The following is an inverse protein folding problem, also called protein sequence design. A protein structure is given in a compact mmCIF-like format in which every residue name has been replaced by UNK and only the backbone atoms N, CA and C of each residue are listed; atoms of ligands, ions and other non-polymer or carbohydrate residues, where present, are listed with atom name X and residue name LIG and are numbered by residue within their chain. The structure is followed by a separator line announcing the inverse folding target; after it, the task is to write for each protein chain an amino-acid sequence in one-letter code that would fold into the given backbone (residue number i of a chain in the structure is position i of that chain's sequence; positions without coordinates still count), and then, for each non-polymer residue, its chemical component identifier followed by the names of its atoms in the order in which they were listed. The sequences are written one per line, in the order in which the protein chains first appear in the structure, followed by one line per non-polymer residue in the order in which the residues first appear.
data_IF_366352905051
#
_entry.id   IF_366352905051
#
_cell.length_a   1.000
_cell.length_b   1.000
_cell.length_c   1.000
_cell.angle_alpha   90.00
_cell.angle_beta   90.00
_cell.angle_gamma   90.00
#
_symmetry.space_group_name_H-M   'P 1'
#
loop_
_entity.id
_entity.type
_entity.pdbx_description
1 polymer ?
#
# COMPACT_ATOMS: atom_id res chain seq x y z
N UNK A 1 -1.36 43.61 13.38
CA UNK A 1 -2.51 42.61 13.97
C UNK A 1 -1.86 41.02 13.46
N UNK A 2 -0.76 40.78 14.13
CA UNK A 2 -0.14 39.69 13.82
C UNK A 2 0.61 38.89 15.04
N UNK A 3 0.25 37.85 15.72
CA UNK A 3 0.72 37.19 16.66
C UNK A 3 -0.37 36.21 17.28
N UNK A 4 -0.10 34.73 16.86
CA UNK A 4 -0.54 33.59 17.61
C UNK A 4 -0.77 32.33 16.80
N UNK A 5 0.86 32.28 16.31
CA UNK A 5 0.67 30.77 15.41
C UNK A 5 1.66 30.42 16.12
N UNK A 6 2.98 30.91 16.55
CA UNK A 6 3.88 30.10 16.55
C UNK A 6 3.79 29.69 18.13
N UNK A 7 3.55 29.30 19.15
CA UNK A 7 3.54 29.02 19.95
C UNK A 7 2.94 27.49 20.28
N UNK A 8 1.90 27.19 19.85
CA UNK A 8 0.50 26.00 19.98
C UNK A 8 1.93 24.75 19.06
N UNK A 9 2.08 24.69 18.52
CA UNK A 9 3.20 23.93 17.73
C UNK A 9 4.91 22.99 18.37
N UNK A 10 5.33 23.97 19.00
CA UNK A 10 6.32 24.00 19.93
C UNK A 10 5.98 22.95 21.20
N UNK A 11 4.80 23.69 22.07
CA UNK A 11 4.87 22.66 22.88
C UNK A 11 4.27 21.53 23.36
N UNK A 12 3.71 21.17 21.45
CA UNK A 12 3.41 19.55 21.79
C UNK A 12 4.48 18.63 21.22
N UNK A 13 5.53 19.22 20.88
CA UNK A 13 6.70 18.44 20.08
C UNK A 13 7.58 17.78 21.38
N UNK A 14 7.66 18.61 22.98
CA UNK A 14 8.24 18.59 24.05
C UNK A 14 7.81 17.36 25.01
N UNK A 15 6.37 16.98 24.65
CA UNK A 15 5.93 16.07 26.08
C UNK A 15 5.92 14.47 25.62
N UNK A 16 6.57 14.04 24.49
CA UNK A 16 6.31 12.89 23.34
C UNK A 16 6.92 11.89 24.30
N UNK A 17 8.47 12.57 24.23
CA UNK A 17 10.05 11.35 24.22
C UNK A 17 10.23 10.63 25.36
N UNK A 18 9.56 10.27 26.20
CA UNK A 18 9.81 9.48 27.95
C UNK A 18 9.13 8.54 27.95
N UNK A 19 8.37 7.66 26.71
CA UNK A 19 8.24 6.05 27.62
C UNK A 19 8.57 5.28 26.21
N UNK A 20 9.80 4.17 27.04
CA UNK A 20 10.21 2.87 26.34
C UNK A 20 9.08 1.91 26.55
N UNK A 21 8.38 2.07 25.38
CA UNK A 21 7.28 0.80 25.55
C UNK A 21 7.65 -0.51 24.53
N UNK A 22 6.84 -1.56 24.89
CA UNK A 22 7.35 -2.44 23.52
C UNK A 22 6.36 -1.99 22.29
N UNK A 23 7.18 -1.55 21.10
CA UNK A 23 6.01 -1.35 20.47
C UNK A 23 5.40 -2.39 19.75
N UNK A 24 4.14 -2.35 19.04
CA UNK A 24 3.71 -3.30 18.51
C UNK A 24 3.82 -2.92 17.18
N UNK A 25 4.18 -4.00 16.50
CA UNK A 25 5.01 -3.94 15.14
C UNK A 25 4.25 -4.04 14.12
N UNK A 26 3.23 -3.90 13.44
CA UNK A 26 2.48 -4.39 12.60
C UNK A 26 1.99 -3.75 11.49
N UNK A 27 3.20 -3.22 10.52
CA UNK A 27 2.33 -2.42 9.62
C UNK A 27 2.12 -3.61 8.63
N UNK A 28 0.81 -3.02 8.08
CA UNK A 28 0.06 -3.48 6.84
C UNK A 28 0.80 -3.05 5.41
N UNK A 29 1.68 -3.56 4.89
CA UNK A 29 2.42 -2.80 3.47
C UNK A 29 0.81 -2.85 2.54
N UNK A 30 0.78 -1.65 1.83
CA UNK A 30 -0.33 -1.83 1.37
C UNK A 30 0.18 -1.24 -0.01
N UNK A 31 -0.49 -2.47 -1.12
CA UNK A 31 0.45 -2.17 -2.88
C UNK A 31 -1.02 -1.91 -3.37
N UNK A 32 -1.14 -0.74 -3.69
CA UNK A 32 -1.87 -0.15 -5.03
C UNK A 32 -2.17 -1.34 -6.23
N UNK A 33 -2.66 -2.00 -6.23
CA UNK A 33 -3.07 -3.29 -6.97
C UNK A 33 -3.98 -2.39 -8.27
N UNK A 34 -4.29 -1.61 -8.29
CA UNK A 34 -4.63 -1.17 -9.98
C UNK A 34 -4.07 -1.36 -10.88
N UNK A 35 -5.13 -1.60 -11.53
CA UNK A 35 -4.48 -2.41 -13.32
C UNK A 35 -2.91 -1.33 -14.21
N UNK A 36 -3.28 -0.62 -13.57
CA UNK A 36 -1.48 0.21 -14.35
C UNK A 36 -0.98 0.27 -13.55
N UNK A 37 -1.22 1.06 -12.27
CA UNK A 37 -0.61 1.46 -11.18
C UNK A 37 0.64 0.11 -10.41
N UNK A 38 -1.00 -0.79 -10.42
CA UNK A 38 0.01 -1.94 -9.55
C UNK A 38 1.12 -2.86 -10.45
N UNK A 39 1.36 -2.32 -11.44
CA UNK A 39 2.20 -2.89 -12.60
C UNK A 39 3.98 -1.61 -11.91
N UNK A 40 3.92 -0.99 -11.02
CA UNK A 40 4.55 -0.28 -11.11
C UNK A 40 5.15 -0.10 -10.15
N UNK A 41 6.50 0.16 -9.80
CA UNK A 41 7.56 0.44 -8.41
C UNK A 41 6.67 0.78 -7.54
N UNK A 42 6.52 -0.01 -6.19
CA UNK A 42 6.02 0.67 -5.08
C UNK A 42 7.03 1.12 -3.96
N UNK A 43 7.00 1.96 -2.73
CA UNK A 43 8.03 1.98 -2.04
C UNK A 43 7.71 1.04 -0.73
N UNK A 44 9.23 0.66 -0.26
CA UNK A 44 9.35 0.05 1.13
C UNK A 44 9.82 0.73 2.04
N UNK A 45 8.45 0.85 3.26
CA UNK A 45 8.67 1.83 4.45
C UNK A 45 8.93 0.73 5.17
N UNK A 46 10.55 0.98 6.38
CA UNK A 46 10.75 0.05 6.88
C UNK A 46 9.65 0.08 8.23
N UNK A 47 9.66 -0.66 9.05
CA UNK A 47 9.08 -1.01 10.43
C UNK A 47 9.79 -0.02 11.67
N UNK A 48 9.06 1.50 11.83
CA UNK A 48 9.27 2.10 13.01
C UNK A 48 10.01 1.15 14.32
N UNK A 49 8.81 0.53 14.74
CA UNK A 49 9.18 -0.51 15.51
C UNK A 49 10.49 -1.96 15.55
N UNK A 50 11.02 -2.05 16.76
CA UNK A 50 12.47 -2.73 16.46
C UNK A 50 11.91 -4.12 16.58
N UNK A 51 11.28 -5.04 15.78
CA UNK A 51 11.26 -6.56 16.12
C UNK A 51 12.94 -7.10 16.63
N UNK A 52 12.98 -8.12 17.23
CA UNK A 52 14.09 -8.69 18.10
C UNK A 52 14.64 -10.22 17.17
N UNK A 53 13.75 -10.13 16.13
CA UNK A 53 14.37 -11.68 15.55
C UNK A 53 15.82 -11.36 14.58
N UNK A 54 16.45 -12.27 14.22
CA UNK A 54 17.78 -12.48 13.48
C UNK A 54 17.09 -12.47 11.69
N UNK A 55 15.95 -13.19 11.38
CA UNK A 55 15.56 -13.76 10.29
C UNK A 55 14.11 -13.36 10.73
N UNK A 56 13.33 -12.84 9.43
CA UNK A 56 12.27 -13.08 9.26
C UNK A 56 11.84 -13.40 7.90
N UNK A 57 10.30 -13.92 7.66
CA UNK A 57 9.74 -14.49 6.83
C UNK A 57 8.41 -13.95 6.36
N UNK A 58 7.80 -13.42 5.70
CA UNK A 58 6.40 -13.06 5.56
C UNK A 58 5.75 -13.04 4.24
N UNK A 59 4.73 -13.69 4.25
CA UNK A 59 3.84 -14.17 3.13
C UNK A 59 2.57 -13.62 3.25
N UNK A 60 2.30 -12.46 2.22
CA UNK A 60 1.29 -11.86 2.37
C UNK A 60 0.24 -12.38 0.91
N UNK A 61 -1.17 -12.04 1.29
CA UNK A 61 -1.65 -12.50 -0.12
C UNK A 61 -2.88 -11.26 -0.05
N UNK A 62 -3.46 -10.55 -1.15
CA UNK A 62 -4.27 -9.91 -1.29
C UNK A 62 -4.81 -10.50 -2.93
N UNK A 63 -6.12 -9.92 -2.88
CA UNK A 63 -7.26 -9.62 -3.99
C UNK A 63 -8.44 -8.14 -3.56
N UNK A 64 -7.85 -7.81 -4.91
CA UNK A 64 -8.50 -6.63 -5.55
C UNK A 64 -9.39 -6.40 -6.01
N UNK A 65 -10.36 -5.82 -6.22
CA UNK A 65 -11.81 -5.38 -7.24
C UNK A 65 -11.72 -4.42 -7.85
N UNK A 66 -11.76 -3.83 -9.25
CA UNK A 66 -11.80 -2.90 -9.89
C UNK A 66 -12.88 -2.34 -10.81
N UNK A 67 -13.42 -1.20 -10.89
CA UNK A 67 -14.48 -1.33 -11.71
C UNK A 67 -14.70 -0.18 -12.32
N UNK A 68 -13.67 1.03 -13.12
CA UNK A 68 -13.76 2.21 -13.62
C UNK A 68 -14.15 2.23 -15.02
N UNK A 69 -15.02 3.22 -14.93
CA UNK A 69 -15.24 3.78 -16.86
C UNK A 69 -15.31 5.09 -16.91
N UNK A 70 -14.39 5.99 -17.52
CA UNK A 70 -13.90 7.29 -17.53
C UNK A 70 -13.43 7.14 -19.14
N UNK A 71 -14.06 8.80 -19.94
CA UNK A 71 -13.28 8.65 -21.31
C UNK A 71 -13.06 10.68 -20.95
N UNK A 72 -12.07 11.19 -21.26
CA UNK A 72 -11.56 12.56 -20.76
C UNK A 72 -11.07 13.19 -22.14
N UNK A 73 -11.17 13.94 -23.25
CA UNK A 73 -10.26 14.27 -24.17
C UNK A 73 -10.36 12.99 -24.77
N UNK A 74 -8.96 12.16 -25.55
CA UNK A 74 -8.45 11.25 -26.32
C UNK A 74 -8.58 10.10 -24.80
N UNK A 75 -8.23 9.78 -24.40
CA UNK A 75 -8.20 9.07 -23.21
C UNK A 75 -9.56 8.29 -23.01
N UNK A 76 -9.24 6.99 -22.95
CA UNK A 76 -10.46 6.38 -22.19
C UNK A 76 -9.71 5.10 -21.40
N UNK A 77 -10.34 5.11 -20.24
CA UNK A 77 -9.92 4.23 -19.38
C UNK A 77 -11.40 3.52 -19.22
N UNK A 78 -11.25 2.22 -19.42
CA UNK A 78 -12.89 1.23 -19.11
C UNK A 78 -11.90 -0.11 -18.64
N UNK A 79 -11.57 -0.29 -17.19
CA UNK A 79 -11.61 -1.18 -16.87
C UNK A 79 -12.54 -2.24 -15.55
N UNK A 80 -12.19 -3.53 -15.42
CA UNK A 80 -13.29 -3.99 -15.17
C UNK A 80 -12.92 -5.81 -14.37
N UNK A 81 -12.50 -5.65 -13.09
CA UNK A 81 -11.65 -7.17 -13.16
C UNK A 81 -11.42 -7.22 -11.84
N UNK A 82 -10.41 -8.10 -11.61
CA UNK A 82 -9.69 -8.63 -9.91
C UNK A 82 -7.86 -8.94 -10.34
N UNK A 83 -7.32 -8.62 -9.35
CA UNK A 83 -6.05 -8.68 -9.46
C UNK A 83 -5.69 -9.46 -7.65
N UNK A 84 -5.35 -10.48 -7.78
CA UNK A 84 -4.75 -11.38 -6.49
C UNK A 84 -3.18 -11.10 -6.31
N UNK A 85 -2.48 -10.81 -5.71
CA UNK A 85 -1.03 -10.85 -5.17
C UNK A 85 -0.91 -11.43 -4.41
N UNK A 86 0.29 -12.72 -4.27
CA UNK A 86 1.06 -12.94 -3.34
C UNK A 86 2.16 -12.61 -2.78
N UNK A 87 2.73 -12.05 -2.13
CA UNK A 87 3.96 -11.65 -1.77
C UNK A 87 4.88 -12.50 -0.95
N UNK A 88 6.25 -12.58 -1.16
CA UNK A 88 6.77 -13.40 -0.42
C UNK A 88 7.99 -12.81 0.07
N UNK A 89 8.30 -12.52 1.50
CA UNK A 89 9.30 -11.55 1.41
C UNK A 89 10.52 -12.22 2.83
N UNK A 90 11.55 -11.70 2.80
CA UNK A 90 12.52 -12.22 3.50
C UNK A 90 13.44 -11.49 4.04
N UNK A 91 13.54 -11.25 5.41
CA UNK A 91 14.36 -10.29 5.62
C UNK A 91 15.45 -10.79 6.69
N UNK A 92 16.37 -10.41 6.68
CA UNK A 92 17.87 -10.77 7.70
C UNK A 92 18.57 -9.75 8.08
N UNK A 93 18.45 -9.81 9.72
CA UNK A 93 19.08 -8.66 10.35
C UNK A 93 20.56 -8.69 11.11
N UNK A 94 21.45 -7.65 11.04
CA UNK A 94 22.59 -7.79 11.26
C UNK A 94 22.84 -6.45 11.93
N UNK A 95 23.06 -6.15 13.58
CA UNK A 95 23.00 -5.28 14.47
C UNK A 95 21.99 -3.96 14.00
N UNK A 96 22.05 -2.73 13.97
CA UNK A 96 21.19 -1.88 12.93
C UNK A 96 20.92 -2.07 11.69
N UNK A 97 21.14 -3.05 10.87
CA UNK A 97 21.14 -3.21 9.33
C UNK A 97 19.83 -4.38 9.27
N UNK A 98 19.00 -4.36 8.03
CA UNK A 98 18.36 -5.30 7.68
C UNK A 98 18.47 -5.53 6.31
N UNK A 99 18.28 -6.69 5.64
CA UNK A 99 18.27 -6.71 4.11
C UNK A 99 17.78 -7.49 3.96
N UNK A 100 16.91 -7.09 3.01
CA UNK A 100 15.97 -8.02 2.48
C UNK A 100 15.37 -8.01 0.53
N UNK A 101 14.58 -9.22 0.49
CA UNK A 101 14.38 -9.32 -0.74
C UNK A 101 12.90 -9.68 -0.56
N UNK A 102 12.07 -9.13 -1.87
CA UNK A 102 10.88 -9.66 -1.93
C UNK A 102 10.44 -9.86 -3.41
N UNK A 103 10.19 -10.91 -3.42
CA UNK A 103 9.01 -11.80 -4.99
C UNK A 103 7.54 -11.50 -4.54
N UNK A 104 7.33 -11.61 -6.09
CA UNK A 104 5.50 -11.02 -5.74
C UNK A 104 5.04 -11.99 -7.18
N UNK A 105 3.86 -12.67 -6.90
CA UNK A 105 3.36 -13.58 -7.97
C UNK A 105 2.14 -12.65 -8.17
N UNK A 106 1.75 -12.58 -9.20
CA UNK A 106 0.01 -11.43 -9.72
C UNK A 106 -0.66 -12.61 -10.65
N UNK A 107 -1.78 -12.78 -10.61
CA UNK A 107 -3.05 -13.26 -11.47
C UNK A 107 -3.97 -11.85 -11.47
N UNK A 108 -4.89 -12.19 -12.81
CA UNK A 108 -5.45 -11.17 -13.64
C UNK A 108 -6.70 -11.95 -13.69
N UNK A 109 -7.89 -11.77 -12.90
CA UNK A 109 -9.03 -12.69 -13.37
C UNK A 109 -10.46 -12.10 -13.22
N UNK A 110 -11.79 -12.27 -13.52
CA UNK A 110 -12.82 -11.44 -13.34
C UNK A 110 -13.62 -11.65 -11.99
N UNK A 111 -14.16 -10.54 -12.17
CA UNK A 111 -14.60 -10.42 -10.47
C UNK A 111 -15.47 -11.40 -9.90
N UNK A 112 -14.94 -12.52 -9.12
CA UNK A 112 -15.72 -13.11 -7.84
C UNK A 112 -16.43 -12.17 -6.29
N UNK A 113 -15.27 -10.96 -6.37
CA UNK A 113 -16.08 -10.29 -5.38
C UNK A 113 -17.25 -8.60 -5.93
N UNK A 114 -17.50 -9.08 -7.29
CA UNK A 114 -18.77 -8.42 -7.62
C UNK A 114 -19.83 -8.36 -6.92
N UNK A 115 -20.26 -9.55 -6.79
CA UNK A 115 -21.37 -10.42 -6.04
C UNK A 115 -21.55 -9.22 -4.32
N UNK A 116 -20.44 -9.77 -3.37
CA UNK A 116 -20.25 -9.78 -2.23
C UNK A 116 -20.13 -7.68 -2.15
N UNK A 117 -19.26 -6.93 -3.07
CA UNK A 117 -19.47 -5.79 -2.88
C UNK A 117 -20.88 -4.91 -3.21
N UNK A 118 -21.17 -5.68 -4.86
CA UNK A 118 -22.61 -5.06 -4.90
C UNK A 118 -23.83 -5.05 -3.39
N UNK A 119 -23.56 -6.31 -3.09
CA UNK A 119 -24.97 -7.19 -1.79
C UNK A 119 -24.56 -5.57 -0.49
N UNK A 120 -23.30 -5.72 -0.33
CA UNK A 120 -22.75 -4.61 0.73
C UNK A 120 -23.05 -3.25 0.31
N UNK A 121 -23.17 -3.00 -0.75
CA UNK A 121 -23.49 -1.35 -1.12
C UNK A 121 -25.31 -1.29 -0.92
N UNK A 122 -26.04 -2.39 -1.47
CA UNK A 122 -27.16 -2.95 -1.45
C UNK A 122 -27.64 -2.37 0.12
N UNK A 123 -27.51 -3.50 1.01
CA UNK A 123 -27.45 -3.48 2.68
C UNK A 123 -27.07 -2.19 3.18
N UNK A 124 -26.14 -1.29 2.49
CA UNK A 124 -25.46 -0.15 3.36
C UNK A 124 -26.35 1.37 2.66
N UNK A 125 -27.08 0.99 1.41
CA UNK A 125 -27.59 2.06 0.55
C UNK A 125 -26.41 2.87 -0.31
N UNK A 126 -25.22 2.38 -0.55
CA UNK A 126 -24.03 2.92 -0.72
C UNK A 126 -24.50 3.01 -2.69
N UNK A 127 -24.07 3.80 -3.18
CA UNK A 127 -24.05 3.95 -4.56
C UNK A 127 -23.72 2.94 -5.06
N UNK A 128 -23.76 1.77 -6.12
CA UNK A 128 -22.74 1.30 -7.23
C UNK A 128 -21.89 1.69 -7.70
N UNK A 129 -21.89 2.81 -7.75
CA UNK A 129 -20.48 3.73 -9.21
C UNK A 129 -20.69 2.87 -10.40
N UNK A 130 -21.62 3.10 -11.46
CA UNK A 130 -21.94 2.35 -12.90
C UNK A 130 -22.00 0.88 -12.17
N UNK A 131 -21.72 0.24 -10.94
CA UNK A 131 -21.99 -1.51 -11.54
C UNK A 131 -23.08 -1.78 -11.58
N UNK A 132 -23.53 -2.88 -12.18
CA UNK A 132 -24.38 -3.75 -12.79
C UNK A 132 -24.46 -4.97 -12.00
N UNK A 133 -25.60 -5.97 -11.61
CA UNK A 133 -26.09 -6.85 -11.28
C UNK A 133 -25.93 -7.85 -12.53
N UNK A 134 -26.46 -7.40 -13.59
CA UNK A 134 -26.22 -8.07 -15.08
C UNK A 134 -24.79 -8.38 -15.39
N UNK A 135 -23.98 -7.60 -15.26
CA UNK A 135 -22.47 -7.07 -15.48
C UNK A 135 -21.67 -7.62 -15.24
N UNK A 136 -21.53 -7.98 -13.98
CA UNK A 136 -20.85 -8.86 -12.61
C UNK A 136 -20.20 -9.65 -13.34
N UNK A 137 -19.11 -10.46 -13.09
CA UNK A 137 -18.08 -10.72 -13.40
C UNK A 137 -17.26 -10.92 -14.45
N UNK A 138 -16.62 -9.55 -14.71
CA UNK A 138 -16.45 -9.24 -16.09
C UNK A 138 -14.41 -9.25 -15.85
N UNK A 139 -13.71 -9.67 -17.12
CA UNK A 139 -12.94 -8.92 -17.36
C UNK A 139 -12.15 -8.40 -18.58
N UNK A 140 -12.11 -7.14 -18.11
CA UNK A 140 -12.06 -6.26 -19.42
C UNK A 140 -10.87 -5.03 -18.67
N UNK A 141 -9.54 -4.82 -19.71
CA UNK A 141 -8.88 -3.79 -19.08
C UNK A 141 -9.00 -3.15 -20.84
N UNK A 142 -9.25 -1.81 -20.88
CA UNK A 142 -9.24 -1.27 -22.04
C UNK A 142 -8.73 0.29 -21.65
N UNK A 143 -7.58 0.78 -21.67
CA UNK A 143 -7.08 1.88 -21.70
C UNK A 143 -6.38 2.20 -23.44
N UNK A 144 -7.45 3.07 -23.28
CA UNK A 144 -7.10 3.67 -24.66
C UNK A 144 -5.94 5.55 -25.00
N UNK A 145 -5.52 5.95 -25.34
CA UNK A 145 -4.73 7.52 -26.07
C UNK A 145 -4.88 7.52 -26.59
N UNK A 146 -5.41 8.37 -27.53
CA UNK A 146 -5.22 9.21 -28.83
C UNK A 146 -5.52 8.39 -29.79
N UNK A 147 -6.31 7.35 -29.48
CA UNK A 147 -7.15 6.41 -30.12
C UNK A 147 -5.96 4.65 -29.98
N UNK A 148 -4.65 5.20 -29.84
CA UNK A 148 -4.01 3.41 -29.79
C UNK A 148 -4.69 2.89 -28.31
N UNK A 149 -4.66 1.84 -28.52
CA UNK A 149 -5.00 0.92 -27.30
C UNK A 149 -3.86 0.28 -26.65
N UNK A 150 -3.52 0.30 -25.76
CA UNK A 150 -2.43 0.19 -24.74
C UNK A 150 -2.52 -1.02 -23.97
N UNK A 151 -3.70 -1.34 -22.92
CA UNK A 151 -3.84 -2.29 -22.49
C UNK A 151 -5.04 -3.21 -23.12
N UNK A 152 -4.52 -4.43 -23.01
CA UNK A 152 -6.20 -5.44 -23.28
C UNK A 152 -5.66 -7.04 -22.71
N UNK A 153 -5.84 -7.31 -21.90
CA UNK A 153 -5.75 -8.45 -21.00
C UNK A 153 -6.80 -9.49 -21.13
N UNK A 154 -6.35 -11.00 -21.37
CA UNK A 154 -7.03 -12.06 -20.80
C UNK A 154 -6.50 -12.21 -19.52
N UNK A 155 -7.61 -13.53 -18.89
CA UNK A 155 -6.85 -14.23 -17.54
C UNK A 155 -5.23 -14.23 -17.92
N UNK A 156 -4.82 -13.77 -17.14
CA UNK A 156 -2.78 -13.94 -16.80
C UNK A 156 -2.83 -14.35 -15.61
N UNK A 157 -1.21 -14.64 -15.64
CA UNK A 157 -0.22 -14.72 -14.26
C UNK A 157 0.74 -15.06 -14.53
N UNK A 158 1.61 -14.61 -12.95
CA UNK A 158 3.12 -14.86 -13.71
C UNK A 158 3.86 -14.03 -12.04
N UNK A 159 5.06 -13.91 -12.41
CA UNK A 159 5.90 -13.79 -11.42
C UNK A 159 5.69 -11.87 -11.62
N UNK A 160 5.95 -11.44 -10.71
CA UNK A 160 5.74 -9.50 -10.86
C UNK A 160 6.95 -8.91 -10.49
N UNK A 161 7.40 -7.85 -10.48
CA UNK A 161 8.71 -7.27 -10.17
C UNK A 161 9.53 -7.87 -8.60
N UNK A 162 11.13 -7.67 -8.58
CA UNK A 162 11.61 -7.77 -7.78
C UNK A 162 11.73 -7.04 -6.77
N UNK A 163 11.65 -7.09 -5.27
CA UNK A 163 12.48 -5.91 -4.70
C UNK A 163 13.49 -6.26 -3.52
N UNK A 164 14.29 -5.32 -3.94
CA UNK A 164 15.66 -5.44 -2.62
C UNK A 164 15.85 -4.11 -2.11
N UNK A 165 15.87 -4.62 -0.97
CA UNK A 165 16.16 -3.21 0.29
C UNK A 165 16.88 -3.51 1.24
N UNK A 166 17.45 -2.34 1.84
CA UNK A 166 18.27 -1.97 3.33
C UNK A 166 17.22 -1.14 4.04
N UNK A 167 17.17 -1.81 5.39
CA UNK A 167 16.90 -1.00 6.50
C UNK A 167 18.21 -0.62 7.14
N UNK A 168 17.83 0.79 7.88
CA UNK A 168 18.75 1.07 9.12
C UNK A 168 18.28 1.65 10.28
N UNK A 169 18.39 1.50 11.25
CA UNK A 169 17.77 2.06 12.62
C UNK A 169 18.92 2.80 12.71
N UNK A 170 19.02 4.17 12.37
CA UNK A 170 19.69 5.17 12.99
C UNK A 170 19.78 5.74 14.30
N UNK A 171 20.44 5.90 15.14
CA UNK A 171 20.52 6.55 16.44
C UNK A 171 20.08 7.93 16.58
N UNK A 172 19.36 8.74 15.47
CA UNK A 172 19.23 10.17 15.02
C UNK A 172 17.88 10.13 15.27
N UNK A 173 17.93 11.86 15.26
CA UNK A 173 16.22 12.61 15.75
C UNK A 173 15.32 12.21 14.75
N UNK A 174 15.78 12.60 13.54
CA UNK A 174 15.18 12.34 12.07
C UNK A 174 14.37 11.00 11.95
N UNK A 175 14.36 10.23 12.17
CA UNK A 175 13.37 8.81 11.99
C UNK A 175 14.04 7.88 12.80
N UNK A 176 13.36 7.02 13.12
CA UNK A 176 13.53 5.42 14.16
C UNK A 176 14.15 4.62 13.12
N UNK A 177 13.86 4.67 11.75
CA UNK A 177 14.27 3.63 10.48
C UNK A 177 14.16 4.57 9.15
N UNK A 178 15.67 3.69 8.48
CA UNK A 178 15.63 4.27 7.29
C UNK A 178 15.57 2.80 6.22
N UNK A 179 15.09 3.27 5.26
CA UNK A 179 14.72 2.38 3.88
C UNK A 179 15.64 2.64 2.65
N UNK A 180 16.52 1.83 2.42
CA UNK A 180 16.73 2.08 0.62
C UNK A 180 16.20 1.05 -0.36
N UNK A 181 15.22 0.88 -1.17
CA UNK A 181 14.99 -0.10 -2.04
C UNK A 181 15.12 -0.05 -3.49
N UNK A 182 15.43 -1.36 -4.02
CA UNK A 182 15.16 -1.33 -5.68
C UNK A 182 14.21 -1.93 -6.17
N UNK A 183 13.48 -1.41 -6.84
CA UNK A 183 12.47 -2.60 -7.55
C UNK A 183 12.74 -2.63 -8.95
N UNK A 184 13.04 -4.53 -9.39
CA UNK A 184 13.67 -4.41 -10.80
C UNK A 184 12.69 -5.19 -12.02
N UNK A 185 12.39 -4.72 -12.78
CA UNK A 185 11.37 -4.92 -13.34
C UNK A 185 11.31 -5.93 -14.15
N UNK A 186 11.34 -7.01 -13.12
CA UNK A 186 11.35 -8.51 -13.48
C UNK A 186 10.29 -9.24 -14.15
N UNK A 187 8.82 -8.85 -13.59
CA UNK A 187 7.74 -8.85 -14.02
C UNK A 187 7.23 -9.26 -15.50
N UNK A 188 6.60 -9.61 -15.95
CA UNK A 188 5.94 -10.08 -17.47
C UNK A 188 5.25 -8.87 -17.81
N UNK A 189 6.12 -8.20 -19.34
CA UNK A 189 4.81 -7.06 -19.18
C UNK A 189 3.43 -7.49 -20.35
N UNK A 190 3.91 -8.75 -21.04
CA UNK A 190 3.13 -9.08 -22.11
C UNK A 190 1.80 -9.86 -20.98
N UNK A 191 1.78 -9.97 -19.68
CA UNK A 191 1.46 -10.54 -18.75
C UNK A 191 0.59 -9.82 -17.90
N UNK A 192 1.12 -8.67 -17.70
CA UNK A 192 0.77 -7.51 -16.92
C UNK A 192 1.06 -7.45 -15.69
N UNK A 193 2.07 -8.45 -15.45
CA UNK A 193 2.40 -8.78 -14.05
C UNK A 193 3.23 -8.09 -13.14
N UNK A 194 3.78 -6.84 -14.09
CA UNK A 194 4.67 -5.92 -13.88
C UNK A 194 6.03 -5.25 -14.79
N UNK A 195 6.90 -4.66 -14.25
CA UNK A 195 8.00 -4.55 -15.33
C UNK A 195 7.84 -3.34 -16.31
N UNK A 196 7.21 -2.55 -15.91
CA UNK A 196 6.96 -1.22 -16.75
C UNK A 196 7.72 -0.29 -16.66
N UNK A 197 8.67 -0.23 -15.00
CA UNK A 197 9.41 0.89 -14.47
C UNK A 197 10.52 0.26 -13.97
N UNK A 198 11.43 0.07 -13.34
CA UNK A 198 12.45 0.22 -12.52
C UNK A 198 12.22 1.46 -11.34
N UNK A 199 12.60 0.97 -10.62
CA UNK A 199 12.75 2.13 -9.38
C UNK A 199 14.15 2.27 -8.27
N UNK A 200 14.23 3.45 -7.41
CA UNK A 200 15.28 3.24 -6.30
C UNK A 200 14.33 4.09 -5.43
N UNK A 201 14.24 3.62 -4.00
CA UNK A 201 13.26 4.18 -3.31
C UNK A 201 14.05 4.53 -1.80
N UNK A 202 13.54 5.76 -1.70
CA UNK A 202 14.03 6.29 -0.23
C UNK A 202 13.24 6.74 0.79
N UNK A 203 13.08 5.27 1.51
CA UNK A 203 11.80 5.66 3.10
C UNK A 203 12.13 5.92 4.05
N UNK A 204 11.33 7.05 4.99
CA UNK A 204 11.30 6.93 6.19
C UNK A 204 10.15 6.73 7.13
N UNK A 205 10.01 5.89 8.05
CA UNK A 205 9.27 5.81 9.41
C UNK A 205 9.58 6.39 10.67
N UNK A 206 8.92 6.60 11.24
CA UNK A 206 8.85 6.76 12.93
C UNK A 206 7.67 6.29 13.82
N UNK A 207 7.66 6.32 14.81
CA UNK A 207 7.03 5.69 15.67
C UNK A 207 6.40 7.57 16.46
N UNK A 208 5.08 7.95 16.45
CA UNK A 208 3.90 8.66 16.72
C UNK A 208 4.31 8.64 18.34
N UNK A 209 2.89 9.13 18.64
CA UNK A 209 2.47 8.95 20.59
C UNK A 209 2.15 7.61 20.64
N UNK A 210 2.63 6.67 21.57
CA UNK A 210 1.75 5.74 22.48
C UNK A 210 1.20 6.63 24.12
N UNK A 211 0.11 6.23 23.86
CA UNK A 211 -0.91 6.43 24.70
C UNK A 211 -1.85 5.42 25.44
N UNK A 212 -1.56 5.81 26.66
CA UNK A 212 -1.72 4.22 27.44
C UNK A 212 -2.81 4.83 28.27
N UNK A 213 -4.31 4.24 28.43
CA UNK A 213 -5.41 5.19 29.07
C UNK A 213 -5.99 4.25 30.26
N UNK A 214 -6.18 4.94 31.25
CA UNK A 214 -6.18 4.92 32.47
C UNK A 214 -7.30 4.09 32.92
N UNK A 215 -7.67 2.98 32.42
CA UNK A 215 -8.52 1.94 31.81
C UNK A 215 -8.24 0.93 31.37
N UNK A 216 -8.06 -0.23 32.40
CA UNK A 216 -8.24 -1.43 31.85
C UNK A 216 -8.79 -1.97 30.89
N UNK A 217 -9.89 -1.87 30.15
CA UNK A 217 -10.50 -2.00 29.70
C UNK A 217 -10.31 -1.28 27.85
N UNK A 218 -9.50 -0.30 28.24
CA UNK A 218 -9.74 0.58 26.73
C UNK A 218 -8.41 0.04 25.95
N UNK A 219 -8.16 0.50 24.86
CA UNK A 219 -6.78 -0.37 24.21
C UNK A 219 -5.88 0.91 24.38
N UNK A 220 -5.05 0.14 24.30
CA UNK A 220 -3.50 1.06 24.69
C UNK A 220 -3.72 1.57 22.55
N UNK A 221 -3.15 3.12 22.78
CA UNK A 221 -3.39 3.90 21.32
C UNK A 221 -1.91 4.25 21.02
N UNK A 222 -1.44 3.28 19.35
CA UNK A 222 -0.01 3.66 19.14
C UNK A 222 0.00 4.32 18.05
N UNK A 223 0.57 5.40 17.31
CA UNK A 223 0.39 6.12 16.24
C UNK A 223 1.89 5.62 15.69
N UNK A 224 2.02 5.53 13.94
CA UNK A 224 3.18 5.45 13.15
C UNK A 224 3.20 6.46 12.18
N UNK A 225 3.88 7.31 11.67
CA UNK A 225 4.34 7.80 9.91
C UNK A 225 5.57 7.57 9.32
N UNK A 226 5.23 7.79 8.08
CA UNK A 226 6.70 7.47 7.45
C UNK A 226 6.28 7.99 5.99
N UNK A 227 7.09 8.37 5.34
CA UNK A 227 6.73 9.02 3.77
C UNK A 227 8.22 8.99 3.55
N UNK A 228 8.15 8.32 1.53
CA UNK A 228 8.93 8.11 0.92
C UNK A 228 9.15 8.91 -0.28
N UNK A 229 10.54 8.90 -1.41
CA UNK A 229 10.74 9.47 -2.64
C UNK A 229 11.45 8.38 -3.26
N UNK A 230 10.44 8.16 -4.41
CA UNK A 230 10.93 7.27 -5.37
C UNK A 230 11.09 7.55 -6.41
N UNK A 231 12.22 7.55 -7.39
CA UNK A 231 12.48 7.91 -9.03
C UNK A 231 12.07 6.98 -9.33
N UNK A 232 11.60 6.89 -10.62
CA UNK A 232 11.11 5.66 -11.63
C UNK A 232 11.69 5.76 -12.63
N UNK A 233 12.06 4.58 -14.00
CA UNK A 233 12.77 4.96 -14.60
C UNK A 233 11.62 4.01 -15.70
N UNK A 234 10.69 4.41 -16.17
CA UNK A 234 9.64 3.95 -17.29
C UNK A 234 10.05 3.26 -18.77
N UNK A 235 9.58 2.07 -19.23
CA UNK A 235 9.98 1.91 -20.20
C UNK A 235 9.07 2.65 -21.34
N UNK A 236 9.76 2.87 -22.59
CA UNK A 236 9.08 3.50 -23.88
C UNK A 236 7.18 3.69 -24.05
N UNK A 237 6.81 2.61 -24.19
CA UNK A 237 5.97 1.51 -24.23
C UNK A 237 4.90 2.51 -22.90
N UNK A 238 4.90 3.14 -22.33
CA UNK A 238 3.74 3.90 -21.19
C UNK A 238 4.29 5.56 -21.33
N UNK A 239 4.82 6.21 -22.45
CA UNK A 239 5.18 7.77 -22.22
C UNK A 239 4.30 7.94 -22.65
N UNK A 240 3.22 7.90 -23.70
CA UNK A 240 2.00 8.65 -23.74
C UNK A 240 1.48 9.00 -22.85
N UNK A 241 1.51 8.21 -21.47
CA UNK A 241 1.01 8.60 -20.55
C UNK A 241 1.47 9.87 -19.97
N UNK A 242 2.48 10.24 -20.07
CA UNK A 242 3.23 11.56 -19.63
C UNK A 242 3.42 11.08 -18.10
N UNK A 243 4.43 10.00 -17.76
CA UNK A 243 4.74 9.21 -16.69
C UNK A 243 5.91 10.06 -15.92
N UNK A 244 5.54 10.42 -14.68
CA UNK A 244 6.03 11.32 -13.44
C UNK A 244 7.06 10.79 -12.54
N UNK A 245 8.52 10.74 -12.93
CA UNK A 245 9.73 10.21 -13.05
C UNK A 245 9.84 10.20 -11.14
N UNK A 246 9.26 11.21 -10.62
CA UNK A 246 9.22 11.31 -8.91
C UNK A 246 8.18 11.35 -8.86
N UNK A 247 8.35 10.34 -7.87
CA UNK A 247 6.42 9.65 -6.90
C UNK A 247 6.84 9.99 -5.65
N UNK A 248 6.27 10.74 -4.74
CA UNK A 248 6.00 11.33 -3.43
C UNK A 248 4.91 10.17 -3.15
N UNK A 249 5.19 9.33 -1.83
CA UNK A 249 4.40 9.31 -0.80
C UNK A 249 4.27 9.16 0.65
N UNK A 250 3.67 8.97 1.38
CA UNK A 250 3.07 8.80 3.16
C UNK A 250 2.70 8.20 3.55
N UNK A 251 2.40 7.69 4.94
CA UNK A 251 1.59 6.87 5.25
C UNK A 251 1.21 6.97 6.85
N UNK A 252 0.16 7.10 7.27
CA UNK A 252 0.21 7.19 8.87
C UNK A 252 -0.97 6.07 9.57
N UNK A 253 -0.20 6.01 10.78
CA UNK A 253 -0.93 4.17 11.26
C UNK A 253 -1.68 4.91 12.69
N UNK A 254 -3.13 4.20 13.22
CA UNK A 254 -3.39 4.15 14.06
C UNK A 254 -3.85 2.87 14.56
N UNK A 255 -3.10 2.22 16.03
CA UNK A 255 -2.95 0.89 15.87
C UNK A 255 -3.82 1.19 17.46
N UNK A 256 -4.70 0.52 17.35
CA UNK A 256 -5.37 0.12 18.72
C UNK A 256 -5.43 -1.05 19.67
N UNK A 257 -4.18 -1.31 20.03
CA UNK A 257 -3.42 -2.45 20.97
C UNK A 257 -4.26 -2.86 22.02
N UNK A 258 -5.66 -3.79 22.23
CA UNK A 258 -6.08 -4.19 23.08
C UNK A 258 -5.00 -5.19 23.85
N UNK A 259 -4.98 -6.21 23.61
CA UNK A 259 -3.74 -7.59 24.27
C UNK A 259 -2.55 -6.99 23.52
N UNK A 260 -1.28 -7.25 24.37
CA UNK A 260 0.20 -8.14 23.90
C UNK A 260 0.08 -8.87 22.64
N UNK A 261 -1.04 -9.21 22.69
CA UNK A 261 -0.99 -10.24 21.33
C UNK A 261 -2.19 -9.60 20.21
N UNK A 262 -3.22 -8.87 20.08
CA UNK A 262 -4.07 -8.32 19.60
C UNK A 262 -4.28 -6.93 19.27
N UNK A 263 -4.52 -6.74 18.05
CA UNK A 263 -4.46 -5.52 18.14
C UNK A 263 -5.24 -5.39 16.81
N UNK A 264 -6.39 -3.62 16.38
CA UNK A 264 -6.61 -3.23 15.13
C UNK A 264 -5.69 -2.01 14.32
N UNK A 265 -5.32 -2.45 13.62
CA UNK A 265 -4.33 -1.22 12.96
C UNK A 265 -5.01 -1.08 11.49
N UNK A 266 -5.29 0.70 11.62
CA UNK A 266 -5.74 1.60 10.63
C UNK A 266 -4.86 2.14 9.95
N UNK A 267 -4.94 2.20 8.55
CA UNK A 267 -3.43 2.85 7.65
C UNK A 267 -4.50 3.64 6.75
N UNK A 268 -3.73 5.14 6.63
CA UNK A 268 -3.93 5.90 5.68
C UNK A 268 -2.50 6.03 4.81
N UNK A 269 -2.95 5.29 3.64
CA UNK A 269 -1.75 5.50 2.00
C UNK A 269 -2.18 6.98 1.55
N UNK A 270 -1.14 7.56 1.14
CA UNK A 270 -1.24 8.55 0.28
C UNK A 270 0.34 8.50 -0.58
N UNK A 271 0.04 8.44 -2.06
CA UNK A 271 1.09 8.90 -3.28
C UNK A 271 0.49 9.90 -4.03
N UNK A 272 1.67 10.63 -4.70
CA UNK A 272 1.49 11.39 -5.83
C UNK A 272 1.16 10.64 -7.09
N UNK A 273 0.66 11.28 -7.58
CA UNK A 273 0.05 10.52 -9.19
C UNK A 273 1.45 10.37 -9.71
N UNK A 274 1.02 8.90 -10.38
CA UNK A 274 2.41 8.29 -11.15
C UNK A 274 2.38 8.83 -12.50
N UNK A 275 1.64 9.41 -13.39
CA UNK A 275 0.95 10.03 -14.83
C UNK A 275 0.40 11.05 -14.76
N UNK A 276 1.09 12.35 -15.43
CA UNK A 276 0.64 13.58 -15.68
C UNK A 276 -0.66 13.42 -16.89
N UNK A 277 -1.64 13.17 -16.24
CA UNK A 277 -2.97 12.95 -17.21
C UNK A 277 -4.13 13.44 -15.90
N UNK A 278 -5.12 13.72 -17.64
CA UNK A 278 -6.41 14.43 -17.02
C UNK A 278 -7.72 13.21 -16.59
N UNK A 279 -6.90 12.07 -17.01
CA UNK A 279 -7.95 10.98 -16.88
C UNK A 279 -7.59 10.62 -15.26
N UNK A 280 -8.48 10.28 -14.38
CA UNK A 280 -8.74 10.91 -12.96
C UNK A 280 -8.02 9.45 -12.31
N UNK A 281 -7.80 8.21 -12.83
CA UNK A 281 -7.42 7.22 -12.77
C UNK A 281 -6.14 7.19 -12.95
N UNK A 282 -5.53 8.08 -13.25
CA UNK A 282 -4.02 8.11 -13.86
C UNK A 282 -3.42 9.12 -12.92
N UNK A 283 -3.76 10.60 -13.26
CA UNK A 283 -3.79 11.39 -12.66
C UNK A 283 -3.95 12.20 -11.28
N UNK A 284 -4.59 11.09 -10.41
CA UNK A 284 -5.07 11.69 -9.13
C UNK A 284 -4.21 11.64 -8.72
N UNK A 285 -4.33 11.88 -7.23
CA UNK A 285 -3.37 11.29 -6.02
C UNK A 285 -4.54 10.16 -5.54
N UNK A 286 -3.65 9.01 -5.59
CA UNK A 286 -4.08 8.20 -4.54
C UNK A 286 -3.76 7.74 -3.02
N UNK A 287 -5.26 7.88 -2.25
CA UNK A 287 -5.65 8.01 -1.11
C UNK A 287 -5.96 6.65 -0.50
N UNK A 288 -5.83 5.72 -0.28
CA UNK A 288 -6.14 4.41 0.65
C UNK A 288 -6.23 4.32 1.77
N UNK A 289 -7.76 3.85 2.60
CA UNK A 289 -7.86 3.45 4.15
C UNK A 289 -7.58 1.87 3.95
N UNK A 290 -6.67 1.70 5.02
CA UNK A 290 -6.99 -0.23 5.31
C UNK A 290 -7.08 -0.01 6.80
N UNK A 291 -7.73 -1.20 6.93
CA UNK A 291 -7.81 -1.37 8.54
C UNK A 291 -7.87 -3.38 8.55
N UNK A 292 -7.06 -3.89 9.82
CA UNK A 292 -6.87 -5.42 9.95
C UNK A 292 -6.28 -5.83 11.40
N UNK A 293 -7.26 -6.63 11.92
CA UNK A 293 -6.83 -7.31 13.01
C UNK A 293 -5.86 -8.06 12.94
N UNK A 294 -4.80 -8.21 13.86
CA UNK A 294 -3.62 -8.30 13.73
C UNK A 294 -3.16 -9.04 14.99
N UNK A 295 -2.87 -10.44 14.95
CA UNK A 295 -2.58 -11.51 16.08
C UNK A 295 -1.27 -11.88 16.43
N UNK A 296 -0.61 -11.88 17.38
CA UNK A 296 0.68 -12.38 17.55
C UNK A 296 0.38 -13.71 18.19
N UNK A 297 0.73 -14.57 17.76
CA UNK A 297 1.24 -16.18 18.60
C UNK A 297 2.15 -16.71 18.35
N UNK A 298 3.12 -17.20 19.85
CA UNK A 298 4.58 -17.30 19.68
C UNK A 298 5.21 -16.53 18.49
N UNK A 299 5.63 -17.14 17.61
CA UNK A 299 6.97 -16.68 16.99
C UNK A 299 6.35 -15.97 15.66
N UNK A 300 4.86 -16.16 15.71
CA UNK A 300 3.97 -15.78 14.78
C UNK A 300 3.31 -14.52 14.55
N UNK A 301 3.22 -13.77 13.15
CA UNK A 301 2.15 -12.78 13.45
C UNK A 301 1.20 -12.74 12.06
N UNK A 302 -0.05 -12.34 12.66
CA UNK A 302 -1.17 -12.87 11.62
C UNK A 302 -1.55 -11.78 11.39
N UNK A 303 -2.51 -11.38 9.98
CA UNK A 303 -3.14 -10.34 10.32
C UNK A 303 -3.93 -10.66 8.86
N UNK A 304 -5.38 -9.57 9.25
CA UNK A 304 -6.92 -10.35 8.13
C UNK A 304 -7.14 -8.80 8.25
N UNK A 305 -7.38 -8.03 7.00
CA UNK A 305 -7.60 -6.84 6.68
C UNK A 305 -8.39 -6.59 5.20
N UNK A 306 -9.16 -5.23 5.41
CA UNK A 306 -9.14 -4.93 3.94
C UNK A 306 -8.68 -3.78 3.75
N UNK A 307 -8.76 -3.24 2.48
CA UNK A 307 -8.56 -1.58 2.31
C UNK A 307 -9.83 -0.91 1.16
N UNK A 308 -9.92 0.23 1.28
CA UNK A 308 -11.24 0.72 0.58
C UNK A 308 -10.24 2.36 -0.05
N UNK A 309 -10.69 2.60 -1.56
CA UNK A 309 -10.24 4.10 -1.67
C UNK A 309 -11.38 5.14 -1.02
N UNK A 310 -10.29 6.42 -0.56
CA UNK A 310 -11.08 7.53 0.02
C UNK A 310 -11.36 8.32 -0.77
N UNK A 311 -10.50 7.96 -2.29
CA UNK A 311 -10.07 9.29 -3.09
C UNK A 311 -10.31 8.05 -4.34
N UNK A 312 -11.88 7.93 -4.30
CA UNK A 312 -11.94 7.08 -5.78
C UNK A 312 -10.97 7.18 -7.28
N UNK A 313 -10.50 6.46 -7.88
CA UNK A 313 -10.23 6.38 -9.17
C UNK A 313 -8.81 5.56 -9.11
N UNK A 314 -7.81 5.97 -8.95
CA UNK A 314 -6.25 5.47 -8.77
C UNK A 314 -5.79 5.18 -8.05
N UNK A 315 -7.20 3.97 -7.07
CA UNK A 315 -6.56 2.77 -6.29
C UNK A 315 -7.60 1.95 -6.49
N UNK A 316 -7.68 0.27 -5.93
CA UNK A 316 -8.61 -0.33 -5.94
C UNK A 316 -9.70 0.11 -5.09
N UNK A 317 -11.02 -0.14 -5.76
CA UNK A 317 -12.35 -0.06 -4.85
C UNK A 317 -12.31 -0.69 -3.74
N UNK A 318 -11.69 -1.93 -3.45
CA UNK A 318 -11.85 -3.06 -2.28
C UNK A 318 -11.03 -3.70 -2.32
N UNK A 319 -10.21 -4.03 -1.16
CA UNK A 319 -8.80 -5.24 -1.45
C UNK A 319 -9.65 -6.01 0.03
N UNK A 320 -9.21 -7.41 -0.04
CA UNK A 320 -9.32 -8.36 0.95
C UNK A 320 -7.55 -8.95 1.05
N UNK A 321 -6.91 -8.51 2.20
CA UNK A 321 -5.81 -9.09 2.44
C UNK A 321 -5.42 -9.93 3.75
N UNK A 322 -4.22 -10.85 3.40
CA UNK A 322 -3.92 -11.51 4.31
C UNK A 322 -2.66 -11.13 4.84
N UNK A 323 -1.94 -11.50 6.29
CA UNK A 323 -0.42 -11.85 6.17
C UNK A 323 -0.31 -12.90 7.30
N UNK A 324 0.84 -13.23 7.22
CA UNK A 324 1.82 -14.34 8.05
C UNK A 324 3.13 -13.73 8.15
N UNK A 325 4.00 -13.13 9.15
CA UNK A 325 5.22 -13.28 9.44
C UNK A 325 5.76 -14.17 10.64
N UNK A 326 6.76 -14.97 10.12
CA UNK A 326 7.22 -15.79 10.94
C UNK A 326 8.66 -15.31 11.53
N UNK A 327 8.77 -15.27 12.54
CA UNK A 327 9.81 -15.12 13.20
C UNK A 327 11.32 -16.34 13.67
N UNK A 328 12.43 -15.98 12.75
CA UNK A 328 13.05 -17.37 13.02
C UNK A 328 14.10 -17.34 13.68
#
# INVERSE_FOLDING_TARGET
MLRSQSLISALIILFLSLFDQRAYASKIQYVNLNPLIGQLPYAHYPSAAQKQSKMTFETSVAISNYFRQSTVDQTTYDVDGETSLIRETLTYRTGTLSLGLSLQYQAHRSGYLDDPIYEFHDVFGMPQNGREQSTNNQLNWNITKNGETYKRIDRSHGLGDTMLFVEMRPTSFISDAVSLSFNLPTGDTSKQTGGLASSINLSFATQGASIELDNAFLPRIQTSYGYNVSYLRYKSMIDEFSPNPFVGGAYGSLDLIFTPTIALITNIDINTPYFNDEVRELGWTSIALSSALSFDVSRHNIYIGFSEDIRPSTTPDFSLFFGLTTNL
#
